data_IF_653461173575
#
_entry.id   IF_653461173575
#
_cell.length_a   1.000
_cell.length_b   1.000
_cell.length_c   1.000
_cell.angle_alpha   90.00
_cell.angle_beta   90.00
_cell.angle_gamma   90.00
#
_symmetry.space_group_name_H-M   'P 1'
#
loop_
_entity.id
_entity.type
_entity.pdbx_description
1 polymer ?
#
# COMPACT_ATOMS: atom_id res chain seq x y z
N UNK A 1 104.81 -5.60 -17.06
CA UNK A 1 104.25 -4.60 -16.66
C UNK A 1 102.11 -5.03 -17.40
N UNK A 2 101.74 -4.18 -16.44
CA UNK A 2 100.27 -3.99 -16.64
C UNK A 2 99.35 -5.19 -15.74
N UNK A 3 99.05 -4.45 -14.46
CA UNK A 3 98.13 -4.41 -13.91
C UNK A 3 96.83 -5.45 -13.82
N UNK A 4 96.74 -6.12 -12.88
CA UNK A 4 95.34 -6.41 -11.86
C UNK A 4 94.67 -5.36 -11.59
N UNK A 5 93.01 -5.53 -12.61
CA UNK A 5 91.84 -4.43 -12.27
C UNK A 5 90.85 -5.43 -11.35
N UNK A 6 90.60 -4.68 -10.39
CA UNK A 6 89.33 -5.17 -9.60
C UNK A 6 88.33 -4.75 -9.85
N UNK A 7 87.66 -5.04 -9.88
CA UNK A 7 85.73 -4.23 -10.41
C UNK A 7 85.17 -4.80 -9.50
N UNK A 8 83.86 -3.89 -8.45
CA UNK A 8 83.41 -4.48 -7.34
C UNK A 8 81.97 -4.47 -7.68
N UNK A 9 81.47 -5.04 -7.29
CA UNK A 9 80.01 -5.25 -7.87
C UNK A 9 78.97 -3.91 -8.44
N UNK A 10 77.74 -4.86 -9.10
CA UNK A 10 76.72 -4.06 -8.55
C UNK A 10 75.66 -4.85 -9.31
N UNK A 11 74.60 -5.62 -8.35
CA UNK A 11 73.76 -6.71 -8.77
C UNK A 11 72.75 -5.87 -9.18
N UNK A 12 72.05 -5.82 -10.35
CA UNK A 12 71.16 -4.92 -10.52
C UNK A 12 69.84 -5.68 -10.37
N UNK A 13 69.20 -5.52 -9.15
CA UNK A 13 67.66 -5.55 -8.67
C UNK A 13 67.05 -4.82 -9.70
N UNK A 14 66.43 -5.27 -10.72
CA UNK A 14 65.55 -5.13 -11.76
C UNK A 14 64.11 -5.37 -10.70
N UNK A 15 63.79 -3.96 -9.85
CA UNK A 15 62.51 -4.05 -9.34
C UNK A 15 61.54 -3.98 -10.37
N UNK A 16 61.26 -5.18 -10.83
CA UNK A 16 60.07 -5.24 -11.55
C UNK A 16 58.78 -4.80 -11.17
N UNK A 17 58.41 -3.52 -11.00
CA UNK A 17 57.23 -2.73 -10.41
C UNK A 17 56.32 -3.79 -11.24
N UNK A 18 55.64 -5.24 -10.52
CA UNK A 18 54.42 -5.49 -10.97
C UNK A 18 53.22 -4.29 -10.22
N UNK A 19 52.52 -3.53 -11.11
CA UNK A 19 51.50 -2.76 -11.36
C UNK A 19 50.72 -3.32 -11.53
N UNK A 20 50.44 -4.54 -10.12
CA UNK A 20 48.84 -5.32 -9.83
C UNK A 20 47.64 -3.76 -10.02
N UNK A 21 47.19 -4.14 -11.40
CA UNK A 21 45.78 -3.17 -11.26
C UNK A 21 45.43 -3.70 -10.07
N UNK A 22 45.44 -2.78 -9.07
CA UNK A 22 44.09 -2.55 -8.16
C UNK A 22 43.18 -2.64 -9.18
N UNK A 23 42.18 -3.97 -9.08
CA UNK A 23 40.88 -3.82 -9.00
C UNK A 23 40.37 -3.34 -8.65
N UNK A 24 40.25 -1.77 -8.34
CA UNK A 24 39.47 -0.92 -7.49
C UNK A 24 37.82 -2.14 -7.91
N UNK A 25 37.38 -2.69 -6.68
CA UNK A 25 35.34 -3.45 -6.49
C UNK A 25 34.89 -2.44 -6.93
N UNK A 26 34.87 -1.46 -8.03
CA UNK A 26 33.89 -0.92 -8.37
C UNK A 26 32.73 -1.75 -8.49
N UNK A 27 31.84 -1.32 -8.12
CA UNK A 27 30.37 -2.22 -8.27
C UNK A 27 29.90 -1.62 -9.97
N UNK A 28 29.73 -3.14 -10.65
CA UNK A 28 29.28 -2.27 -12.34
C UNK A 28 28.02 -2.09 -12.12
N UNK A 29 27.56 -1.26 -12.44
CA UNK A 29 26.69 -0.51 -12.48
C UNK A 29 26.05 -0.39 -13.79
N UNK A 30 24.68 -1.50 -14.49
CA UNK A 30 24.45 -1.46 -15.83
C UNK A 30 22.55 -0.45 -15.50
N UNK A 31 22.65 -0.27 -16.78
CA UNK A 31 20.93 0.49 -16.96
C UNK A 31 20.11 -0.24 -18.11
N UNK A 32 19.05 -1.40 -17.65
CA UNK A 32 18.69 -2.05 -18.28
C UNK A 32 16.89 -1.68 -18.66
N UNK A 33 16.55 -1.64 -19.58
CA UNK A 33 15.28 -1.37 -20.39
C UNK A 33 14.21 -2.90 -20.54
N UNK A 34 13.23 -2.71 -20.63
CA UNK A 34 12.12 -4.06 -20.64
C UNK A 34 12.31 -5.40 -19.85
N UNK A 35 13.54 -4.96 -18.89
CA UNK A 35 13.40 -6.37 -17.98
C UNK A 35 13.05 -7.18 -17.39
N UNK A 36 12.59 -8.31 -17.18
CA UNK A 36 12.05 -8.93 -16.84
C UNK A 36 11.79 -9.21 -15.22
N UNK A 37 11.26 -8.91 -14.63
CA UNK A 37 11.34 -9.07 -12.76
C UNK A 37 10.33 -9.26 -12.02
N UNK A 38 10.60 -10.42 -11.22
CA UNK A 38 9.20 -11.15 -10.51
C UNK A 38 9.73 -10.34 -9.05
N UNK A 39 8.88 -9.55 -8.37
CA UNK A 39 8.98 -9.10 -7.51
C UNK A 39 7.97 -9.79 -6.02
N UNK A 40 8.71 -10.29 -5.05
CA UNK A 40 8.10 -10.62 -4.05
C UNK A 40 6.77 -9.96 -3.47
N UNK A 41 6.14 -10.16 -3.29
CA UNK A 41 4.69 -9.88 -2.09
C UNK A 41 3.75 -11.15 -1.18
N UNK A 42 3.10 -10.68 -0.36
CA UNK A 42 2.58 -11.63 0.84
C UNK A 42 1.74 -12.99 -0.28
N UNK A 43 1.80 -12.81 -1.57
CA UNK A 43 0.47 -13.38 -2.09
C UNK A 43 1.28 -14.64 -3.25
N UNK A 44 2.86 -14.32 -3.41
CA UNK A 44 3.44 -15.09 -4.61
C UNK A 44 4.44 -13.95 -5.47
N UNK A 45 4.82 -14.09 -6.03
CA UNK A 45 6.03 -13.20 -7.12
C UNK A 45 4.82 -12.71 -7.81
N UNK A 46 5.06 -11.32 -8.24
CA UNK A 46 4.33 -10.32 -8.96
C UNK A 46 5.58 -10.57 -10.06
N UNK A 47 4.75 -11.12 -11.53
CA UNK A 47 5.75 -10.47 -12.80
C UNK A 47 5.49 -9.55 -13.65
N UNK A 48 6.96 -8.40 -13.58
CA UNK A 48 6.65 -7.29 -14.61
C UNK A 48 7.43 -7.09 -15.22
N UNK A 49 7.77 -5.87 -15.74
CA UNK A 49 8.49 -5.38 -16.68
C UNK A 49 9.79 -4.40 -15.51
N UNK A 50 10.61 -4.30 -16.17
CA UNK A 50 11.63 -3.93 -15.31
C UNK A 50 12.60 -2.56 -16.49
N UNK A 51 12.66 -1.25 -15.64
CA UNK A 51 13.50 -0.15 -16.44
C UNK A 51 14.24 0.33 -15.26
N UNK A 52 16.15 0.18 -15.19
CA UNK A 52 16.60 0.59 -14.15
C UNK A 52 17.95 0.11 -14.16
N UNK A 53 18.19 0.23 -12.83
CA UNK A 53 19.35 -0.11 -12.42
C UNK A 53 20.26 -1.46 -12.26
N UNK A 54 20.76 -2.49 -12.58
CA UNK A 54 21.31 -3.55 -11.83
C UNK A 54 22.43 -2.73 -11.78
N UNK A 55 23.31 -3.68 -9.99
CA UNK A 55 24.47 -3.64 -9.74
C UNK A 55 25.07 -5.05 -9.35
N UNK A 56 25.95 -5.57 -10.38
CA UNK A 56 27.05 -7.07 -10.08
C UNK A 56 25.51 -7.67 -10.70
N UNK A 57 24.44 -7.06 -11.77
CA UNK A 57 23.41 -7.99 -12.38
C UNK A 57 22.29 -8.64 -11.31
N UNK A 58 22.29 -7.93 -10.47
CA UNK A 58 20.58 -8.01 -9.76
C UNK A 58 20.57 -6.64 -8.96
N UNK A 59 19.32 -6.02 -9.77
CA UNK A 59 18.21 -5.19 -9.54
C UNK A 59 18.45 -4.55 -8.10
N UNK A 60 19.21 -3.30 -8.59
CA UNK A 60 19.56 -2.75 -6.93
C UNK A 60 19.87 -1.48 -7.52
N UNK A 61 19.18 -0.19 -7.01
CA UNK A 61 19.25 1.09 -7.51
C UNK A 61 18.05 1.68 -7.91
N UNK A 62 18.03 3.26 -8.58
CA UNK A 62 16.61 3.75 -8.92
C UNK A 62 15.99 2.78 -10.42
N UNK A 63 15.08 2.59 -10.18
CA UNK A 63 14.11 2.10 -11.63
C UNK A 63 12.18 2.41 -11.68
N UNK A 64 12.00 1.59 -12.34
CA UNK A 64 10.24 1.81 -12.92
C UNK A 64 10.14 0.54 -12.76
N UNK A 65 9.11 0.22 -12.05
CA UNK A 65 8.60 -1.58 -12.13
C UNK A 65 6.77 -1.50 -12.56
N UNK A 66 6.65 -2.10 -13.84
CA UNK A 66 5.10 -1.76 -14.41
C UNK A 66 4.65 -3.54 -14.18
N UNK A 67 4.01 -3.84 -13.42
CA UNK A 67 3.45 -4.89 -13.18
C UNK A 67 2.64 -5.39 -15.04
N UNK A 68 2.38 -6.77 -15.58
CA UNK A 68 2.37 -7.34 -16.76
C UNK A 68 0.47 -7.12 -17.16
N UNK A 69 0.05 -6.86 -16.12
CA UNK A 69 -1.39 -6.85 -15.73
C UNK A 69 -1.91 -5.18 -16.14
N UNK A 70 -1.12 -4.25 -16.14
CA UNK A 70 -1.19 -3.26 -16.05
C UNK A 70 -2.19 -2.37 -14.43
N UNK A 71 -2.18 -3.22 -13.27
CA UNK A 71 -2.64 -2.57 -12.35
C UNK A 71 -2.07 -1.66 -12.06
N UNK A 72 -0.57 -1.57 -11.55
CA UNK A 72 0.08 -0.77 -10.66
C UNK A 72 1.32 -0.45 -11.52
N UNK A 73 2.41 0.50 -11.28
CA UNK A 73 3.30 0.86 -11.44
C UNK A 73 4.31 1.59 -9.96
N UNK A 74 5.30 0.76 -9.57
CA UNK A 74 6.22 1.53 -8.80
C UNK A 74 7.55 2.02 -9.57
N UNK A 75 7.49 3.29 -9.29
CA UNK A 75 8.96 4.29 -9.73
C UNK A 75 9.25 4.39 -8.48
N UNK A 76 10.95 3.70 -7.88
CA UNK A 76 11.67 3.82 -6.89
C UNK A 76 13.04 3.46 -6.54
N UNK A 77 13.14 3.31 -5.19
CA UNK A 77 14.66 2.31 -4.95
C UNK A 77 14.44 1.10 -5.50
N UNK A 78 15.16 0.29 -5.61
CA UNK A 78 15.31 -1.69 -5.37
C UNK A 78 16.25 -1.79 -4.60
N UNK A 79 16.51 -2.97 -4.02
CA UNK A 79 17.53 -3.58 -3.66
C UNK A 79 17.27 -5.32 -3.74
N UNK A 80 17.97 -5.88 -4.36
CA UNK A 80 18.30 -7.32 -4.60
C UNK A 80 16.35 -7.59 -5.08
N UNK A 81 16.09 -6.90 -6.15
CA UNK A 81 14.49 -6.98 -6.73
C UNK A 81 13.46 -7.26 -5.91
N UNK A 82 13.47 -6.19 -4.40
CA UNK A 82 12.21 -5.95 -4.01
C UNK A 82 12.35 -4.90 -3.52
N UNK A 83 11.21 -3.59 -3.74
CA UNK A 83 10.94 -2.55 -3.30
C UNK A 83 11.74 -2.10 -1.61
N UNK A 84 12.35 -1.14 -2.13
CA UNK A 84 13.64 -0.88 -0.76
C UNK A 84 14.22 0.75 -0.91
N UNK A 85 13.63 1.73 -0.09
CA UNK A 85 14.04 3.32 0.29
C UNK A 85 12.51 3.91 -0.14
N UNK A 86 13.33 5.06 -1.07
CA UNK A 86 11.99 5.84 -0.77
C UNK A 86 11.30 5.18 -2.53
N UNK A 87 10.14 5.28 -2.74
CA UNK A 87 9.35 5.16 -3.78
C UNK A 87 8.11 5.82 -4.26
N UNK A 88 7.42 5.38 -4.89
CA UNK A 88 6.06 5.56 -5.27
C UNK A 88 5.14 4.79 -5.79
N UNK A 89 4.24 3.91 -5.45
CA UNK A 89 3.42 3.41 -6.23
C UNK A 89 1.55 3.54 -6.49
N UNK A 90 1.72 3.36 -7.60
CA UNK A 90 0.32 4.35 -8.14
C UNK A 90 -0.26 3.24 -9.33
N UNK A 91 -1.56 3.08 -9.15
CA UNK A 91 -2.76 2.60 -9.57
C UNK A 91 -4.19 3.32 -9.37
N UNK A 92 -5.03 2.37 -9.81
CA UNK A 92 -6.54 3.03 -9.75
C UNK A 92 -7.21 1.93 -8.63
N UNK A 93 -8.10 2.18 -7.90
CA UNK A 93 -8.65 1.89 -6.64
C UNK A 93 -9.92 1.14 -7.29
N UNK A 94 -10.91 0.84 -6.71
CA UNK A 94 -11.92 -0.18 -7.23
C UNK A 94 -13.46 0.97 -7.62
N UNK A 95 -12.83 1.85 -7.79
CA UNK A 95 -13.54 3.14 -8.24
C UNK A 95 -13.18 3.82 -9.29
N UNK A 96 -11.85 2.70 -10.40
CA UNK A 96 -11.13 3.86 -10.79
C UNK A 96 -10.17 5.32 -10.65
N UNK A 97 -10.68 5.42 -9.36
CA UNK A 97 -9.68 7.08 -9.06
C UNK A 97 -8.32 6.45 -8.80
N UNK A 98 -7.54 7.79 -8.93
CA UNK A 98 -6.06 7.72 -9.14
C UNK A 98 -5.55 7.06 -7.88
N UNK A 99 -4.75 6.21 -7.23
CA UNK A 99 -4.58 6.11 -6.07
C UNK A 99 -3.10 6.00 -6.14
N UNK A 100 -2.22 7.14 -5.22
CA UNK A 100 -0.79 6.76 -5.10
C UNK A 100 -0.40 6.88 -3.35
N UNK A 101 0.46 5.45 -3.24
CA UNK A 101 1.44 5.77 -1.90
C UNK A 101 2.80 6.33 -2.13
N UNK A 102 3.60 6.76 -1.29
CA UNK A 102 4.46 7.27 -1.42
C UNK A 102 5.12 7.74 -0.11
N UNK A 103 6.40 6.83 -0.44
CA UNK A 103 7.30 7.14 0.94
C UNK A 103 8.18 6.31 0.94
N UNK A 104 8.77 5.61 2.10
CA UNK A 104 9.94 4.60 2.55
C UNK A 104 8.97 3.36 2.63
N UNK A 105 9.85 2.62 1.63
CA UNK A 105 9.69 0.97 1.21
C UNK A 105 10.69 0.02 1.90
N UNK A 106 10.16 -0.85 2.32
CA UNK A 106 11.07 -2.07 3.15
C UNK A 106 10.00 -3.39 2.58
N UNK A 107 9.60 -3.35 1.90
CA UNK A 107 9.01 -4.65 0.75
C UNK A 107 7.82 -3.88 1.18
N UNK A 108 6.62 -4.61 0.51
CA UNK A 108 4.90 -4.21 0.46
C UNK A 108 4.32 -4.65 1.80
N UNK A 109 4.77 -5.15 2.48
CA UNK A 109 4.30 -5.49 4.01
C UNK A 109 4.81 -4.44 5.18
N UNK A 110 5.80 -3.96 4.60
CA UNK A 110 6.29 -2.66 5.80
C UNK A 110 6.64 -1.29 4.55
N UNK A 111 5.56 -0.46 4.46
CA UNK A 111 5.38 0.87 4.36
C UNK A 111 5.69 2.00 5.11
N UNK A 112 6.69 3.02 5.25
CA UNK A 112 6.19 4.20 5.72
C UNK A 112 5.47 4.99 4.70
N UNK A 113 4.59 6.13 5.01
CA UNK A 113 4.31 6.84 3.87
C UNK A 113 3.06 7.52 3.76
N UNK A 114 2.36 7.63 2.79
CA UNK A 114 1.20 8.61 2.68
C UNK A 114 -0.35 7.84 1.41
N UNK A 115 -0.77 8.13 1.48
CA UNK A 115 -2.01 7.28 0.17
C UNK A 115 -2.80 9.00 0.22
N UNK A 116 -2.38 9.36 -1.13
CA UNK A 116 -3.18 10.32 -1.97
C UNK A 116 -4.27 9.44 -2.84
N UNK A 117 -5.90 9.69 -2.88
CA UNK A 117 -6.46 9.49 -3.94
C UNK A 117 -6.63 10.78 -4.25
N UNK A 118 -7.12 10.64 -5.78
CA UNK A 118 -7.07 11.96 -6.58
C UNK A 118 -6.39 13.49 -6.46
N UNK A 119 -5.52 13.12 -6.05
CA UNK A 119 -4.51 14.18 -5.30
C UNK A 119 -4.82 14.18 -3.87
N UNK A 120 -5.38 14.13 -3.15
CA UNK A 120 -6.12 14.59 -1.97
C UNK A 120 -5.72 13.36 -0.39
N UNK A 121 -5.03 13.86 -0.29
CA UNK A 121 -4.16 12.84 1.11
C UNK A 121 -5.58 12.35 2.23
N UNK A 122 -5.47 11.25 1.91
CA UNK A 122 -6.37 10.88 3.19
C UNK A 122 -5.63 9.84 4.16
N UNK A 123 -4.47 9.41 4.25
CA UNK A 123 -3.56 8.61 5.08
C UNK A 123 -2.24 9.30 5.20
N UNK A 124 -1.56 8.80 6.45
CA UNK A 124 -0.38 9.19 6.85
C UNK A 124 0.25 8.16 7.45
N UNK A 125 1.17 7.55 7.50
CA UNK A 125 1.48 6.58 8.64
C UNK A 125 2.31 4.98 7.77
N UNK A 126 2.40 4.40 8.97
CA UNK A 126 2.72 2.81 8.65
C UNK A 126 1.66 2.13 8.10
N UNK A 127 1.87 1.20 7.18
CA UNK A 127 0.95 0.56 6.08
C UNK A 127 1.67 -0.68 5.72
N UNK A 128 0.83 -1.48 5.38
CA UNK A 128 1.04 -3.31 4.86
C UNK A 128 0.17 -3.47 3.79
N UNK A 129 0.74 -4.42 3.26
CA UNK A 129 -0.12 -5.11 2.08
C UNK A 129 -1.23 -5.88 3.09
N UNK A 130 -2.33 -6.21 2.92
CA UNK A 130 -2.92 -7.18 3.55
C UNK A 130 -2.81 -8.30 3.03
N UNK A 131 -2.92 -9.61 3.61
CA UNK A 131 -3.06 -10.99 3.08
C UNK A 131 -4.52 -11.77 3.53
N UNK A 132 -4.79 -11.36 1.89
CA UNK A 132 -6.29 -12.64 1.64
C UNK A 132 -5.74 -13.82 1.41
N UNK A 133 -6.95 -14.66 2.46
CA UNK A 133 -6.33 -15.89 2.76
C UNK A 133 -7.63 -16.87 1.32
N UNK A 134 -8.43 -16.13 0.78
CA UNK A 134 -9.13 -16.72 0.27
C UNK A 134 -9.32 -16.36 -1.81
N UNK A 135 -8.26 -15.79 -2.22
CA UNK A 135 -8.01 -15.31 -3.66
C UNK A 135 -6.47 -16.23 -3.48
N UNK A 136 -6.62 -17.00 -4.71
CA UNK A 136 -5.53 -17.38 -5.58
C UNK A 136 -5.22 -16.34 -6.58
N UNK A 137 -5.89 -14.88 -6.57
CA UNK A 137 -5.30 -14.18 -7.58
C UNK A 137 -4.03 -13.25 -7.20
N UNK A 138 -2.88 -13.75 -8.03
CA UNK A 138 -1.61 -13.44 -8.47
C UNK A 138 -1.88 -11.90 -8.48
N UNK A 139 -2.63 -11.46 -8.37
CA UNK A 139 -2.76 -10.03 -9.11
C UNK A 139 -2.76 -8.87 -7.39
N UNK A 140 -1.79 -7.94 -7.43
CA UNK A 140 -1.65 -6.91 -6.13
C UNK A 140 -2.57 -5.83 -7.06
N UNK A 141 -3.20 -4.96 -6.27
CA UNK A 141 -4.24 -4.16 -5.98
C UNK A 141 -3.68 -2.67 -5.40
N UNK A 142 -3.78 -1.66 -5.81
CA UNK A 142 -2.78 -0.61 -4.55
C UNK A 142 -3.56 -0.37 -3.81
N UNK A 143 -4.98 -0.82 -3.28
CA UNK A 143 -5.96 -0.69 -2.46
C UNK A 143 -6.13 -1.82 -1.94
N UNK A 144 -5.02 -3.14 -1.83
CA UNK A 144 -4.37 -3.97 -0.52
C UNK A 144 -4.25 -3.32 0.57
N UNK A 145 -3.49 -1.73 0.73
CA UNK A 145 -2.62 -1.49 1.49
C UNK A 145 -3.64 -1.13 2.51
N UNK A 146 -3.36 -1.84 3.64
CA UNK A 146 -4.21 -0.91 4.51
C UNK A 146 -3.35 -0.67 5.54
N UNK A 147 -4.31 0.05 6.38
CA UNK A 147 -3.14 0.56 8.04
C UNK A 147 -2.88 -0.42 9.02
N UNK A 148 -1.60 -0.15 8.86
CA UNK A 148 -0.53 -0.79 10.24
C UNK A 148 0.17 0.20 10.94
N UNK A 149 0.09 -0.14 12.23
CA UNK A 149 1.04 0.56 13.52
C UNK A 149 0.60 2.06 13.38
N UNK A 150 1.22 2.79 13.68
CA UNK A 150 1.12 4.14 13.76
C UNK A 150 0.62 5.02 12.67
N UNK A 151 -0.47 5.78 12.73
CA UNK A 151 -1.16 7.00 11.00
C UNK A 151 -2.01 7.71 11.85
N UNK A 152 -1.90 8.55 11.08
CA UNK A 152 -3.06 10.00 10.61
C UNK A 152 -4.12 9.96 9.58
N UNK A 153 -5.07 9.68 9.92
CA UNK A 153 -6.45 10.26 8.78
C UNK A 153 -6.96 11.21 8.31
N UNK A 154 -6.95 11.63 7.78
CA UNK A 154 -7.16 12.94 7.14
C UNK A 154 -8.55 12.82 5.95
N UNK A 155 -9.00 14.48 5.73
CA UNK A 155 -10.59 14.45 5.66
C UNK A 155 -10.27 14.87 4.00
N UNK A 156 -11.07 15.13 3.09
CA UNK A 156 -11.03 15.68 2.21
C UNK A 156 -10.47 17.73 2.12
N UNK A 157 -10.80 17.98 3.23
CA UNK A 157 -10.05 19.45 3.35
C UNK A 157 -8.44 19.19 3.92
N UNK A 158 -8.22 18.38 4.03
CA UNK A 158 -6.74 17.83 4.50
C UNK A 158 -6.78 18.14 6.02
N UNK A 159 -7.91 18.35 6.61
CA UNK A 159 -8.05 17.81 8.05
C UNK A 159 -7.82 16.84 8.93
N UNK A 160 -6.40 16.94 9.96
CA UNK A 160 -6.65 15.57 10.74
C UNK A 160 -7.96 15.34 11.51
N UNK A 161 -8.28 13.76 10.97
CA UNK A 161 -9.67 13.39 12.14
C UNK A 161 -9.64 12.12 12.79
N UNK A 162 -8.57 11.98 12.54
CA UNK A 162 -8.12 10.42 13.60
C UNK A 162 -6.60 9.74 13.72
N UNK A 163 -5.92 9.83 14.74
CA UNK A 163 -4.71 9.36 15.21
C UNK A 163 -4.49 8.39 15.61
N UNK A 164 -3.90 7.72 15.66
CA UNK A 164 -3.71 5.59 16.33
C UNK A 164 -3.13 5.32 16.10
N UNK A 165 -3.20 3.91 16.58
CA UNK A 165 -2.87 2.70 16.20
C UNK A 165 -3.71 2.22 15.25
N UNK A 166 -2.79 1.44 14.21
CA UNK A 166 -4.14 0.71 13.65
C UNK A 166 -3.41 -1.19 13.41
N UNK A 167 -3.66 -2.11 12.96
CA UNK A 167 -3.63 -3.45 12.88
C UNK A 167 -4.60 -4.11 11.82
N UNK A 168 -3.83 -3.88 11.07
CA UNK A 168 -4.97 -4.55 9.51
C UNK A 168 -6.20 -3.84 8.93
N UNK A 169 -5.86 -2.39 9.12
CA UNK A 169 -6.92 -1.06 8.89
C UNK A 169 -7.65 -0.86 9.82
N UNK A 170 -7.77 -2.11 10.97
CA UNK A 170 -8.56 -1.69 12.05
C UNK A 170 -7.64 -1.06 12.94
N UNK A 171 -8.52 -0.03 13.77
CA UNK A 171 -7.78 0.52 14.68
C UNK A 171 -7.60 0.07 16.15
N UNK A 172 -6.64 -0.11 17.01
CA UNK A 172 -6.13 -0.48 17.98
C UNK A 172 -6.90 -0.29 19.59
N UNK A 173 -7.34 0.92 19.48
CA UNK A 173 -7.98 1.41 20.44
C UNK A 173 -9.80 1.54 19.82
N UNK A 174 -10.06 1.02 20.02
CA UNK A 174 -11.85 0.86 19.27
C UNK A 174 -12.23 1.83 19.98
N UNK A 175 -12.25 1.63 21.39
CA UNK A 175 -13.40 3.26 21.96
C UNK A 175 -13.05 4.78 21.94
N UNK A 176 -11.26 4.92 21.65
CA UNK A 176 -11.00 5.90 21.25
C UNK A 176 -11.15 6.65 19.77
N UNK A 177 -11.28 5.48 18.64
CA UNK A 177 -11.72 5.84 17.69
C UNK A 177 -13.70 5.77 17.43
N UNK A 178 -14.36 5.32 18.06
CA UNK A 178 -16.19 5.13 18.05
C UNK A 178 -16.22 6.39 19.21
N UNK A 179 -15.41 7.09 19.84
CA UNK A 179 -15.59 8.03 20.39
C UNK A 179 -15.43 9.77 19.45
N UNK A 180 -14.27 9.40 18.30
CA UNK A 180 -13.93 10.38 17.31
C UNK A 180 -15.21 10.12 16.36
N UNK A 181 -16.07 9.63 16.17
CA UNK A 181 -17.08 9.53 15.24
C UNK A 181 -18.48 10.29 15.38
N UNK A 182 -18.78 10.79 14.58
CA UNK A 182 -20.08 11.11 14.27
C UNK A 182 -21.24 10.59 14.28
N UNK A 183 -22.37 11.01 14.82
CA UNK A 183 -23.80 10.43 14.37
C UNK A 183 -24.65 10.88 12.86
N UNK A 184 -24.36 10.00 12.07
CA UNK A 184 -25.11 10.64 10.69
C UNK A 184 -26.15 9.63 10.59
N UNK A 185 -27.40 10.27 9.94
CA UNK A 185 -28.51 9.69 9.47
C UNK A 185 -27.98 9.43 8.18
N UNK A 186 -28.56 8.39 7.23
CA UNK A 186 -28.83 8.62 5.66
C UNK A 186 -29.23 10.01 4.70
N UNK A 187 -29.74 10.36 6.10
CA UNK A 187 -30.36 12.08 4.82
C UNK A 187 -28.85 12.78 5.32
N UNK A 188 -28.46 12.59 6.14
CA UNK A 188 -27.34 13.37 6.64
C UNK A 188 -25.84 13.12 5.59
N UNK A 189 -25.58 12.01 5.07
CA UNK A 189 -24.68 11.14 4.20
C UNK A 189 -25.13 12.08 3.11
N UNK A 190 -26.94 11.89 2.36
CA UNK A 190 -26.93 12.06 0.66
C UNK A 190 -26.48 13.63 0.78
N UNK A 191 -27.08 14.59 2.13
CA UNK A 191 -27.13 16.10 1.13
C UNK A 191 -25.88 16.73 1.63
N UNK A 192 -25.09 16.29 1.88
CA UNK A 192 -23.16 16.99 1.90
C UNK A 192 -21.87 15.62 2.04
N UNK A 193 -22.19 14.84 1.00
CA UNK A 193 -21.31 13.25 0.99
C UNK A 193 -19.80 14.04 0.07
N UNK A 194 -19.86 14.67 -0.82
CA UNK A 194 -18.64 14.94 -1.39
C UNK A 194 -18.03 16.15 -0.30
N UNK A 195 -18.34 17.21 0.52
CA UNK A 195 -17.69 18.04 1.38
C UNK A 195 -17.55 17.64 2.71
N UNK A 196 -18.09 15.82 2.71
CA UNK A 196 -17.35 15.12 3.93
C UNK A 196 -17.02 14.28 3.98
N UNK A 197 -16.03 13.93 2.41
CA UNK A 197 -15.14 12.88 2.30
C UNK A 197 -14.17 12.57 3.21
N UNK A 198 -13.75 11.28 3.79
CA UNK A 198 -12.67 11.41 5.11
C UNK A 198 -13.35 11.58 6.37
N UNK A 199 -14.37 11.75 6.45
CA UNK A 199 -15.02 11.81 8.00
C UNK A 199 -15.28 10.84 8.49
N UNK A 200 -15.31 10.76 10.16
CA UNK A 200 -15.31 9.67 10.87
C UNK A 200 -16.99 9.50 11.16
N UNK A 201 -17.86 8.43 10.87
CA UNK A 201 -18.85 8.11 10.77
C UNK A 201 -19.77 7.47 11.79
N UNK A 202 -20.37 7.23 12.62
CA UNK A 202 -21.08 6.71 13.03
C UNK A 202 -22.98 6.60 12.11
N UNK A 203 -23.44 5.23 11.96
CA UNK A 203 -24.25 4.87 11.32
C UNK A 203 -25.08 3.89 11.73
N UNK A 204 -26.39 3.66 12.10
CA UNK A 204 -27.16 2.62 12.48
C UNK A 204 -28.16 2.28 11.58
N UNK A 205 -27.50 1.08 10.93
CA UNK A 205 -28.16 0.34 9.71
C UNK A 205 -29.07 -0.68 10.50
N UNK A 206 -30.54 -0.42 9.94
CA UNK A 206 -31.55 -1.10 10.67
C UNK A 206 -31.75 -2.41 10.08
N UNK A 207 -31.49 -2.83 8.54
CA UNK A 207 -31.73 -3.95 8.35
C UNK A 207 -30.74 -4.08 7.17
N UNK A 208 -29.65 -4.71 7.67
CA UNK A 208 -28.59 -5.24 7.49
C UNK A 208 -28.39 -6.44 6.08
N UNK A 209 -28.35 -5.95 4.73
CA UNK A 209 -28.04 -6.97 4.04
C UNK A 209 -27.06 -7.39 3.44
N UNK A 210 -26.05 -7.92 3.66
CA UNK A 210 -24.76 -8.66 2.90
C UNK A 210 -25.13 -9.39 1.76
N UNK A 211 -24.58 -8.67 0.82
CA UNK A 211 -24.37 -9.27 -0.25
C UNK A 211 -23.26 -10.06 -0.64
N UNK A 212 -23.72 -11.32 -0.71
CA UNK A 212 -23.18 -12.60 -0.95
C UNK A 212 -22.46 -12.80 -2.48
N UNK A 213 -22.77 -12.01 -3.38
CA UNK A 213 -22.29 -11.73 -4.80
C UNK A 213 -20.83 -11.15 -4.81
N UNK A 214 -20.98 -9.77 -4.16
CA UNK A 214 -19.60 -9.04 -3.94
C UNK A 214 -18.69 -9.75 -2.46
N UNK A 215 -19.05 -10.78 -2.37
CA UNK A 215 -17.61 -11.49 -0.71
C UNK A 215 -16.33 -11.97 -2.07
N UNK A 216 -15.37 -11.30 -2.63
CA UNK A 216 -14.40 -10.73 -2.67
C UNK A 216 -13.46 -10.71 -1.75
N UNK A 217 -12.63 -11.64 -1.41
CA UNK A 217 -11.17 -11.01 -0.46
C UNK A 217 -11.68 -10.74 0.72
N UNK A 218 -12.63 -11.25 1.75
CA UNK A 218 -13.24 -11.25 3.26
C UNK A 218 -13.94 -9.70 3.19
N UNK A 219 -13.84 -8.90 2.02
CA UNK A 219 -14.48 -7.79 1.83
C UNK A 219 -16.44 -8.36 1.76
N UNK A 220 -17.05 -7.23 2.41
CA UNK A 220 -18.83 -7.27 2.27
C UNK A 220 -19.08 -6.09 1.60
N UNK A 221 -20.13 -6.55 1.28
CA UNK A 221 -21.30 -5.22 0.61
C UNK A 221 -22.05 -5.11 1.60
N UNK A 222 -22.30 -4.70 2.49
CA UNK A 222 -23.55 -4.61 3.70
C UNK A 222 -24.48 -3.14 2.68
N UNK A 223 -25.93 -3.98 2.52
CA UNK A 223 -26.85 -2.67 2.05
C UNK A 223 -27.95 -2.43 3.63
N UNK A 224 -28.17 -0.88 3.80
CA UNK A 224 -29.34 -0.66 4.70
C UNK A 224 -30.28 -0.70 2.91
N UNK A 225 -30.74 -2.24 3.39
CA UNK A 225 -31.78 -2.22 2.74
C UNK A 225 -33.30 -1.38 3.07
N UNK A 226 -33.73 -1.04 4.14
CA UNK A 226 -34.67 -0.32 4.51
C UNK A 226 -34.38 1.11 3.91
N UNK A 227 -33.55 1.89 3.03
CA UNK A 227 -33.19 2.50 2.40
C UNK A 227 -33.31 2.29 0.88
N UNK A 228 -33.49 1.36 0.19
CA UNK A 228 -33.50 0.81 -1.41
C UNK A 228 -34.96 1.81 -2.10
N UNK A 229 -35.67 1.86 -1.38
CA UNK A 229 -36.81 2.70 -1.93
C UNK A 229 -37.00 4.28 -1.62
N UNK A 230 -36.11 4.72 -1.90
CA UNK A 230 -35.95 6.55 -0.99
C UNK A 230 -34.82 6.70 -1.18
N UNK A 231 -34.58 7.08 -3.03
CA UNK A 231 -33.88 8.32 -3.68
C UNK A 231 -31.98 8.32 -3.11
N UNK A 232 -31.87 6.85 -2.84
CA UNK A 232 -30.50 6.27 -2.56
C UNK A 232 -30.28 5.57 -1.14
N UNK A 233 -29.41 4.80 -1.39
CA UNK A 233 -28.95 3.73 -0.10
C UNK A 233 -27.62 3.96 0.34
N UNK A 234 -27.12 3.43 1.66
CA UNK A 234 -25.96 3.66 2.39
C UNK A 234 -25.69 2.41 2.06
N UNK A 235 -24.22 2.55 1.32
CA UNK A 235 -23.44 1.08 1.17
C UNK A 235 -22.30 0.95 2.04
N UNK A 236 -22.00 -0.06 2.48
CA UNK A 236 -20.67 -0.31 3.71
C UNK A 236 -19.80 -0.88 2.98
N UNK A 237 -18.54 -1.00 3.08
CA UNK A 237 -17.61 -1.87 2.70
C UNK A 237 -16.83 -2.40 4.02
N UNK A 238 -17.21 -3.83 4.14
CA UNK A 238 -16.75 -4.50 5.42
C UNK A 238 -15.01 -5.26 5.25
N UNK A 239 -14.33 -5.58 5.67
CA UNK A 239 -13.28 -6.44 5.60
C UNK A 239 -13.48 -7.43 7.02
N UNK A 240 -13.46 -8.67 6.73
CA UNK A 240 -13.63 -9.64 7.90
C UNK A 240 -11.94 -9.84 7.91
N UNK A 241 -11.76 -10.21 9.82
CA UNK A 241 -10.65 -10.79 10.38
C UNK A 241 -11.00 -11.98 10.74
N UNK A 242 -9.65 -12.67 10.81
CA UNK A 242 -9.61 -14.23 11.20
C UNK A 242 -10.67 -14.26 12.60
N UNK A 243 -11.34 -15.13 12.78
CA UNK A 243 -12.08 -15.19 13.96
C UNK A 243 -13.79 -14.26 14.30
N UNK A 244 -14.07 -13.30 13.24
CA UNK A 244 -15.16 -12.88 13.44
C UNK A 244 -16.23 -13.25 12.97
N UNK A 245 -17.59 -13.19 13.68
CA UNK A 245 -18.33 -13.48 13.37
C UNK A 245 -18.90 -13.30 11.83
N UNK A 246 -19.67 -13.88 11.13
CA UNK A 246 -20.31 -13.03 10.31
C UNK A 246 -21.51 -12.76 10.68
N UNK A 247 -21.82 -11.51 9.82
CA UNK A 247 -23.01 -10.54 10.23
C UNK A 247 -24.68 -12.00 9.18
N UNK A 248 -25.50 -11.59 10.25
CA UNK A 248 -26.48 -12.29 9.46
C UNK A 248 -27.59 -11.24 8.69
N UNK A 249 -28.26 -11.70 7.89
CA UNK A 249 -29.45 -10.82 6.97
C UNK A 249 -30.30 -10.39 7.69
N UNK A 250 -30.62 -9.39 7.73
CA UNK A 250 -32.19 -8.41 8.70
C UNK A 250 -31.56 -7.76 9.85
N UNK A 251 -30.14 -8.17 10.53
CA UNK A 251 -29.62 -7.24 11.43
C UNK A 251 -29.35 -5.91 11.90
N UNK A 252 -30.01 -5.23 12.68
CA UNK A 252 -29.88 -4.51 13.21
C UNK A 252 -28.09 -4.23 13.57
N UNK A 253 -27.36 -3.09 12.90
CA UNK A 253 -26.27 -2.72 13.08
C UNK A 253 -25.85 -1.55 13.59
N UNK A 254 -24.92 -1.60 14.49
CA UNK A 254 -23.88 -0.11 14.85
C UNK A 254 -22.62 -0.15 13.94
N UNK A 255 -22.14 0.72 12.73
CA UNK A 255 -20.88 0.66 12.40
C UNK A 255 -20.49 2.05 12.73
N UNK A 256 -18.85 1.97 12.65
CA UNK A 256 -18.05 2.94 12.58
C UNK A 256 -16.63 3.00 11.72
N UNK A 257 -16.85 4.56 10.41
CA UNK A 257 -15.85 3.78 9.65
C UNK A 257 -15.62 5.32 8.75
N UNK A 258 -15.03 5.48 7.78
CA UNK A 258 -14.71 6.74 6.91
C UNK A 258 -15.88 7.02 6.19
N UNK A 259 -16.03 7.95 5.74
CA UNK A 259 -17.07 7.98 4.60
C UNK A 259 -16.26 8.19 3.35
N UNK A 260 -16.21 7.55 2.36
CA UNK A 260 -15.20 6.64 1.58
C UNK A 260 -15.46 7.28 0.12
N UNK A 261 -16.71 7.75 -0.33
CA UNK A 261 -17.21 8.52 -1.50
C UNK A 261 -18.77 8.36 -1.40
N UNK A 262 -19.39 8.87 -3.32
CA UNK A 262 -20.69 8.86 -3.09
C UNK A 262 -20.64 8.29 -5.01
N UNK A 263 -21.84 7.49 -5.53
CA UNK A 263 -22.37 7.54 -6.50
C UNK A 263 -23.42 8.77 -6.59
N UNK A 264 -24.18 9.27 -7.38
CA UNK A 264 -25.62 9.77 -7.53
C UNK A 264 -27.18 9.56 -6.56
N UNK A 265 -26.83 8.12 -6.49
CA UNK A 265 -27.39 7.47 -5.69
C UNK A 265 -27.60 6.79 -4.12
N UNK A 266 -25.53 6.66 -4.08
CA UNK A 266 -25.14 6.01 -2.67
C UNK A 266 -24.06 6.97 -2.04
N UNK A 267 -24.36 6.45 -0.98
CA UNK A 267 -23.39 7.45 0.47
C UNK A 267 -22.05 5.70 0.56
N UNK A 268 -20.78 5.75 0.52
CA UNK A 268 -20.25 4.64 0.61
C UNK A 268 -19.51 4.82 1.95
N UNK A 269 -19.74 3.90 3.14
CA UNK A 269 -18.77 3.76 4.26
C UNK A 269 -17.77 2.57 3.82
N UNK A 270 -16.57 2.81 4.23
CA UNK A 270 -15.69 2.39 4.66
C UNK A 270 -15.72 2.01 6.39
N UNK A 271 -15.83 0.43 6.49
CA UNK A 271 -16.11 0.33 7.90
C UNK A 271 -15.12 -0.53 8.54
N UNK A 272 -15.11 0.11 9.94
CA UNK A 272 -13.50 -0.01 10.52
C UNK A 272 -13.99 -0.59 11.84
N UNK A 273 -15.62 -0.69 12.07
CA UNK A 273 -15.80 -1.50 13.65
C UNK A 273 -17.38 -1.67 13.25
N UNK A 274 -17.91 -2.44 13.70
CA UNK A 274 -18.76 -3.15 13.45
C UNK A 274 -19.36 -3.35 15.55
N UNK A 275 -19.82 -2.68 15.94
CA UNK A 275 -21.09 -3.18 17.37
C UNK A 275 -22.44 -3.63 16.81
N UNK A 276 -22.59 -5.23 17.06
CA UNK A 276 -23.42 -5.45 17.07
C UNK A 276 -24.40 -5.77 18.26
N UNK A 277 -25.62 -5.93 17.73
CA UNK A 277 -26.40 -5.33 19.23
C UNK A 277 -27.12 -6.61 19.78
#
# INVERSE_FOLDING_TARGET
MQKIGKLIGMLLIAVVFVVIPLYGCGDNVETVTNYDLDVNSVYGEIAGIYDGELTNSEVTGKGVFKDENDNFTYEGQFKQGIFKGQGKLSGTDEYERKLVIEGTFNGLDSIKGTITVDGIKEYEGSLSQYKHNSLKSYTLLVDDFVYHGSGTLYNINEEEVYTGKFKYGKPMDKHGFMNACKNYTSRDLFKYSDARVGSLVKYVCNNAYVDGSLVSNNNVFILDADRLSSSGFVSMLYQYHKGETRLVNGEQIVVYGILHGFSEDNALIKVLIIEEK
#
